data_IF_432637619538
#
_entry.id   IF_432637619538
#
_cell.length_a   1.000
_cell.length_b   1.000
_cell.length_c   1.000
_cell.angle_alpha   90.00
_cell.angle_beta   90.00
_cell.angle_gamma   90.00
#
_symmetry.space_group_name_H-M   'P 1'
#
loop_
_entity.id
_entity.type
_entity.pdbx_description
1 polymer ?
#
# COMPACT_ATOMS: atom_id res chain seq x y z
N UNK A 1 21.61 -23.56 -4.13
CA UNK A 1 21.15 -22.83 -3.03
C UNK A 1 21.53 -21.51 -3.48
N UNK A 2 22.52 -20.65 -4.06
CA UNK A 2 22.49 -19.15 -4.03
C UNK A 2 21.52 -18.97 -5.43
N UNK A 3 21.39 -19.71 -6.65
CA UNK A 3 20.34 -19.66 -7.41
C UNK A 3 19.10 -19.44 -7.28
N UNK A 4 18.87 -20.24 -6.48
CA UNK A 4 17.25 -20.40 -5.68
C UNK A 4 16.81 -19.14 -5.08
N UNK A 5 18.00 -18.56 -4.18
CA UNK A 5 17.78 -17.16 -3.32
C UNK A 5 18.00 -16.24 -4.59
N UNK A 6 18.56 -16.05 -5.39
CA UNK A 6 18.37 -14.89 -6.27
C UNK A 6 16.99 -14.86 -7.16
N UNK A 7 16.68 -16.07 -7.30
CA UNK A 7 15.19 -16.73 -8.10
C UNK A 7 14.60 -15.51 -7.44
N UNK A 8 14.09 -16.22 -5.97
CA UNK A 8 13.04 -15.26 -4.80
C UNK A 8 12.94 -13.82 -4.95
N UNK A 9 14.34 -13.46 -4.89
CA UNK A 9 14.58 -12.19 -4.33
C UNK A 9 14.05 -11.11 -6.19
N UNK A 10 14.06 -11.38 -7.32
CA UNK A 10 13.98 -10.94 -7.93
C UNK A 10 12.33 -11.15 -8.10
N UNK A 11 12.24 -12.28 -7.82
CA UNK A 11 10.76 -11.78 -7.82
C UNK A 11 9.55 -11.59 -6.82
N UNK A 12 10.30 -11.47 -5.77
CA UNK A 12 9.76 -10.27 -4.72
C UNK A 12 10.35 -9.23 -5.47
N UNK A 13 10.87 -8.31 -5.95
CA UNK A 13 11.26 -6.90 -6.33
C UNK A 13 10.79 -6.96 -7.60
N UNK A 14 9.99 -7.34 -8.42
CA UNK A 14 8.78 -7.53 -9.52
C UNK A 14 7.87 -7.41 -8.52
N UNK A 15 6.95 -8.03 -7.76
CA UNK A 15 5.85 -8.00 -7.16
C UNK A 15 5.81 -6.67 -6.11
N UNK A 16 6.89 -5.77 -5.36
CA UNK A 16 6.78 -4.97 -5.31
C UNK A 16 6.35 -3.90 -6.15
N UNK A 17 7.30 -3.98 -7.57
CA UNK A 17 6.30 -2.93 -8.79
C UNK A 17 5.33 -3.24 -8.91
N UNK A 18 4.78 -4.11 -8.90
CA UNK A 18 3.34 -4.31 -9.29
C UNK A 18 2.56 -3.61 -7.98
N UNK A 19 2.70 -4.16 -6.99
CA UNK A 19 1.80 -3.65 -5.57
C UNK A 19 2.01 -1.85 -5.99
N UNK A 20 3.11 -1.39 -6.06
CA UNK A 20 3.48 0.54 -6.29
C UNK A 20 2.51 0.83 -7.76
N UNK A 21 2.33 0.36 -8.55
CA UNK A 21 1.75 -0.01 -10.08
C UNK A 21 0.30 -0.21 -9.83
N UNK A 22 -0.45 -1.11 -8.95
CA UNK A 22 -1.87 -1.15 -8.52
C UNK A 22 -1.82 -0.15 -7.49
N UNK A 23 -1.32 -0.05 -6.77
CA UNK A 23 -1.04 1.34 -5.96
C UNK A 23 -1.47 2.46 -6.95
N UNK A 24 -0.94 3.20 -7.80
CA UNK A 24 -1.15 4.13 -8.58
C UNK A 24 -2.21 4.01 -9.19
N UNK A 25 -2.85 3.05 -9.49
CA UNK A 25 -4.26 2.69 -10.54
C UNK A 25 -5.33 3.18 -9.57
N UNK A 26 -5.20 2.76 -8.52
CA UNK A 26 -6.55 2.87 -7.25
C UNK A 26 -5.97 4.48 -6.96
N UNK A 27 -5.33 5.15 -6.73
CA UNK A 27 -5.05 6.35 -6.40
C UNK A 27 -5.90 7.49 -7.41
N UNK A 28 -5.44 7.33 -9.01
CA UNK A 28 -6.12 7.63 -10.05
C UNK A 28 -7.27 7.22 -10.53
N UNK A 29 -7.65 6.06 -9.70
CA UNK A 29 -9.43 5.93 -10.15
C UNK A 29 -9.73 6.75 -8.91
N UNK A 30 -9.46 6.96 -7.39
CA UNK A 30 -10.00 7.30 -6.89
C UNK A 30 -10.32 9.16 -6.72
N UNK A 31 -9.00 9.85 -7.56
CA UNK A 31 -8.92 10.98 -8.17
C UNK A 31 -9.93 11.02 -8.65
N UNK A 32 -10.25 10.25 -9.72
CA UNK A 32 -11.14 10.41 -11.03
C UNK A 32 -12.53 10.51 -10.21
N UNK A 33 -12.97 9.24 -9.48
CA UNK A 33 -14.12 9.31 -8.35
C UNK A 33 -14.55 10.33 -8.00
N UNK A 34 -13.62 10.97 -7.35
CA UNK A 34 -13.74 12.26 -6.28
C UNK A 34 -13.90 13.64 -7.61
N UNK A 35 -13.80 13.95 -8.37
CA UNK A 35 -13.58 15.14 -9.17
C UNK A 35 -15.18 14.77 -10.36
N UNK A 36 -15.02 14.04 -10.57
CA UNK A 36 -16.48 13.00 -10.58
C UNK A 36 -17.91 13.69 -9.62
N UNK A 37 -17.54 13.26 -8.50
CA UNK A 37 -18.94 13.37 -7.24
C UNK A 37 -18.62 14.75 -7.69
N UNK A 38 -17.18 15.86 -7.23
CA UNK A 38 -17.67 17.06 -6.92
C UNK A 38 -18.33 18.38 -8.58
N UNK A 39 -17.99 17.70 -9.53
CA UNK A 39 -18.72 17.61 -11.02
C UNK A 39 -20.40 18.05 -10.77
N UNK A 40 -20.32 16.54 -10.32
CA UNK A 40 -22.27 16.01 -10.23
C UNK A 40 -22.59 16.99 -8.87
N UNK A 41 -21.92 17.08 -7.80
CA UNK A 41 -23.05 17.43 -6.45
C UNK A 41 -23.01 18.89 -6.43
N UNK A 42 -24.09 19.33 -6.04
CA UNK A 42 -24.74 20.89 -6.03
C UNK A 42 -24.13 21.52 -4.66
N UNK A 43 -23.26 20.78 -3.90
CA UNK A 43 -22.67 21.18 -2.78
C UNK A 43 -21.31 22.12 -3.02
N UNK A 44 -21.13 23.08 -2.58
CA UNK A 44 -19.85 23.65 -2.37
C UNK A 44 -19.00 23.41 -1.88
N UNK A 45 -18.39 22.87 -2.49
CA UNK A 45 -16.74 23.06 -1.70
C UNK A 45 -16.01 23.29 -0.92
N UNK A 46 -16.24 22.93 0.23
CA UNK A 46 -15.11 24.31 1.07
C UNK A 46 -13.30 24.13 0.83
N UNK A 47 -12.72 25.02 1.22
CA UNK A 47 -11.18 25.52 1.12
C UNK A 47 -10.53 23.76 2.12
N UNK A 48 -11.20 23.57 3.09
CA UNK A 48 -10.55 22.75 4.34
C UNK A 48 -10.72 21.09 2.86
N UNK A 49 -11.45 21.06 2.53
CA UNK A 49 -11.63 19.88 2.08
C UNK A 49 -11.00 19.75 0.73
N UNK A 50 -10.11 21.02 -0.27
CA UNK A 50 -9.41 21.14 -1.31
C UNK A 50 -8.06 20.96 -0.74
N UNK A 51 -7.70 21.24 0.49
CA UNK A 51 -6.59 21.39 1.48
C UNK A 51 -6.34 19.84 1.47
N UNK A 52 -7.46 19.26 2.37
CA UNK A 52 -7.45 17.81 2.59
C UNK A 52 -7.04 16.82 1.51
N UNK A 53 -7.80 16.83 0.19
CA UNK A 53 -8.02 16.20 -0.38
C UNK A 53 -6.36 16.31 -1.59
N UNK A 54 -6.03 17.54 -1.26
CA UNK A 54 -4.42 17.66 -2.07
C UNK A 54 -3.28 16.99 -1.13
N UNK A 55 -3.65 17.57 0.39
CA UNK A 55 -2.45 16.31 1.15
C UNK A 55 -2.80 14.76 0.95
N UNK A 56 -4.25 14.57 1.28
CA UNK A 56 -3.89 13.05 0.81
C UNK A 56 -3.17 12.17 -0.41
N UNK A 57 -3.84 13.05 -1.54
CA UNK A 57 -3.45 12.42 -2.47
C UNK A 57 -1.94 12.76 -2.77
N UNK A 58 -1.04 13.66 -2.37
CA UNK A 58 0.08 13.96 -2.29
C UNK A 58 0.79 13.17 -1.28
N UNK A 59 0.92 12.79 -0.19
CA UNK A 59 0.91 11.68 0.68
C UNK A 59 1.24 10.31 0.05
N UNK A 60 0.14 9.94 -0.80
CA UNK A 60 -0.13 8.69 -1.92
C UNK A 60 0.56 8.69 -2.95
N UNK A 61 1.28 9.29 -3.65
CA UNK A 61 2.46 9.86 -4.65
C UNK A 61 3.71 9.60 -3.75
N UNK A 62 4.05 10.37 -2.76
CA UNK A 62 4.89 10.36 -2.13
C UNK A 62 5.07 8.96 -1.59
N UNK A 63 4.10 7.97 -1.27
CA UNK A 63 4.12 6.71 -0.95
C UNK A 63 4.65 5.51 -1.92
N UNK A 64 4.18 5.61 -3.19
CA UNK A 64 4.47 5.29 -4.35
C UNK A 64 5.98 5.26 -5.01
N UNK A 65 6.07 6.79 -4.52
CA UNK A 65 7.64 6.84 -5.41
C UNK A 65 8.47 6.55 -4.03
N UNK A 66 8.48 6.63 -2.97
CA UNK A 66 9.20 5.77 -1.65
C UNK A 66 9.94 4.39 -2.03
N UNK A 67 8.31 2.95 -2.75
CA UNK A 67 8.64 2.04 -2.96
C UNK A 67 9.63 2.10 -4.24
N UNK A 68 8.95 2.51 -5.59
CA UNK A 68 9.84 2.62 -6.67
C UNK A 68 11.03 2.67 -6.53
N UNK A 69 11.22 3.73 -5.79
CA UNK A 69 12.71 4.07 -5.85
C UNK A 69 13.66 3.47 -4.88
N UNK A 70 13.12 2.89 -3.43
CA UNK A 70 13.61 2.16 -2.69
C UNK A 70 14.25 0.69 -3.75
N UNK A 71 12.79 0.19 -4.13
CA UNK A 71 13.13 -1.05 -4.80
C UNK A 71 14.28 -1.11 -6.01
N UNK A 72 14.44 0.24 -6.73
CA UNK A 72 15.62 0.40 -7.93
C UNK A 72 16.21 0.67 -7.36
N UNK A 73 17.00 1.44 -6.34
CA UNK A 73 18.11 1.95 -5.75
C UNK A 73 18.75 0.45 -4.48
N UNK A 74 17.72 -0.34 -4.47
CA UNK A 74 17.95 -1.53 -3.63
C UNK A 74 18.23 -0.74 -1.99
N UNK A 75 17.60 0.38 -1.82
CA UNK A 75 17.61 0.82 -0.42
C UNK A 75 16.31 0.51 0.35
N UNK A 76 16.38 -0.97 1.34
CA UNK A 76 14.92 -1.26 2.22
C UNK A 76 14.69 -0.16 3.11
N UNK A 77 15.47 0.89 3.34
CA UNK A 77 14.43 1.72 4.26
C UNK A 77 13.38 2.69 3.39
N UNK A 78 13.85 3.08 1.97
CA UNK A 78 12.76 4.09 1.66
C UNK A 78 11.14 3.38 1.51
N UNK A 79 11.08 1.76 2.25
CA UNK A 79 10.27 0.61 1.83
C UNK A 79 9.33 1.37 3.17
N UNK A 80 10.11 2.11 4.11
CA UNK A 80 9.34 1.81 5.62
C UNK A 80 8.13 2.64 5.33
N UNK A 81 8.21 4.12 5.09
CA UNK A 81 6.96 4.99 5.01
C UNK A 81 5.95 3.96 4.11
N UNK A 82 6.05 3.39 2.92
CA UNK A 82 4.47 2.72 2.65
C UNK A 82 4.18 0.99 3.40
N UNK A 83 4.88 0.68 4.30
CA UNK A 83 4.99 -0.57 4.88
C UNK A 83 4.25 -0.14 6.67
N UNK A 84 4.75 1.40 6.95
CA UNK A 84 3.98 1.84 7.88
C UNK A 84 2.33 2.45 7.89
N UNK A 85 2.50 2.81 6.71
CA UNK A 85 1.09 3.34 6.27
C UNK A 85 0.24 2.09 5.46
N UNK A 86 0.28 1.19 4.81
CA UNK A 86 -0.38 0.36 4.69
C UNK A 86 -0.80 -0.83 5.71
N UNK A 87 0.19 -0.70 6.41
CA UNK A 87 -0.08 -1.63 8.29
C UNK A 87 -1.10 -0.66 8.75
N UNK A 88 -1.42 0.81 8.83
CA UNK A 88 -1.76 1.40 9.67
C UNK A 88 -3.85 1.15 9.19
N UNK A 89 -3.51 1.56 7.89
CA UNK A 89 -4.51 1.26 6.89
C UNK A 89 -5.59 -0.07 6.80
N UNK A 90 -4.72 -0.86 6.94
CA UNK A 90 -5.06 -2.38 7.01
C UNK A 90 -6.04 -2.78 8.51
N UNK A 91 -5.31 -1.77 9.64
CA UNK A 91 -5.92 -1.97 11.07
C UNK A 91 -7.39 -1.23 11.68
N UNK A 92 -6.81 -0.13 10.42
CA UNK A 92 -8.19 0.58 10.46
C UNK A 92 -9.57 -0.09 9.93
N UNK A 93 -9.10 -0.26 8.62
CA UNK A 93 -10.05 -0.91 7.97
C UNK A 93 -10.79 -1.89 8.68
N UNK A 94 -9.83 -2.75 9.15
CA UNK A 94 -10.18 -3.90 9.98
C UNK A 94 -11.40 -3.60 11.21
N UNK A 95 -10.88 -2.77 12.12
CA UNK A 95 -11.57 -2.22 13.17
C UNK A 95 -12.68 -1.66 12.42
N UNK A 96 -13.23 -1.09 11.66
CA UNK A 96 -14.11 -0.54 10.95
C UNK A 96 -15.06 -1.96 10.60
N UNK A 97 -14.50 -2.65 10.00
CA UNK A 97 -15.34 -3.74 9.26
C UNK A 97 -15.59 -4.33 10.52
N UNK A 98 -15.17 -4.62 11.80
CA UNK A 98 -15.49 -5.69 12.96
C UNK A 98 -16.80 -5.02 13.26
N UNK A 99 -16.36 -3.30 13.90
CA UNK A 99 -17.52 -2.48 14.36
C UNK A 99 -19.08 -3.07 13.73
N UNK A 100 -18.83 -3.02 12.12
CA UNK A 100 -19.62 -3.00 10.87
C UNK A 100 -20.26 -4.03 11.35
N UNK A 101 -19.66 -4.91 11.10
CA UNK A 101 -19.97 -6.69 11.70
C UNK A 101 -21.18 -6.76 12.93
N UNK A 102 -21.26 -6.14 13.87
CA UNK A 102 -21.89 -6.05 15.19
C UNK A 102 -23.74 -5.68 15.11
N UNK A 103 -23.68 -4.97 13.97
CA UNK A 103 -24.47 -4.17 13.62
C UNK A 103 -25.25 -4.64 12.14
N UNK A 104 -25.39 -6.14 12.17
CA UNK A 104 -26.03 -6.74 10.53
C UNK A 104 -26.86 -7.04 11.08
N UNK A 105 -27.95 -6.50 10.03
CA UNK A 105 -28.79 -7.21 9.40
C UNK A 105 -28.79 -8.20 7.82
N UNK A 106 -28.92 -9.32 7.92
CA UNK A 106 -28.91 -10.04 6.83
C UNK A 106 -28.88 -9.71 5.31
N UNK A 107 -29.21 -8.85 4.69
CA UNK A 107 -28.91 -7.78 3.84
C UNK A 107 -27.56 -7.75 3.54
N UNK A 108 -26.72 -7.40 4.15
CA UNK A 108 -25.91 -6.80 4.06
C UNK A 108 -24.15 -7.98 3.84
N UNK A 109 -24.63 -8.94 3.32
CA UNK A 109 -23.69 -10.08 3.33
C UNK A 109 -22.89 -9.95 2.36
N UNK A 110 -23.10 -9.18 0.95
CA UNK A 110 -22.23 -8.94 0.20
C UNK A 110 -21.38 -8.30 0.17
N UNK A 111 -22.01 -6.59 1.07
CA UNK A 111 -20.92 -5.76 1.71
C UNK A 111 -19.66 -6.01 2.80
N UNK A 112 -20.57 -7.51 3.42
CA UNK A 112 -19.61 -7.53 4.70
C UNK A 112 -18.17 -8.39 3.57
N UNK A 113 -18.79 -9.81 2.74
CA UNK A 113 -17.85 -10.17 2.00
C UNK A 113 -16.95 -9.30 1.15
N UNK A 114 -17.20 -7.98 0.63
CA UNK A 114 -16.52 -7.07 0.03
C UNK A 114 -15.15 -6.74 1.08
N UNK A 115 -15.61 -6.39 2.03
CA UNK A 115 -14.76 -6.02 3.09
C UNK A 115 -13.50 -7.01 3.47
N UNK A 116 -14.15 -8.03 3.69
CA UNK A 116 -12.84 -8.99 4.13
C UNK A 116 -12.09 -9.29 2.85
N UNK A 117 -12.62 -9.57 1.32
CA UNK A 117 -11.63 -9.41 0.11
C UNK A 117 -10.68 -8.09 0.11
N UNK A 118 -10.95 -7.01 0.61
CA UNK A 118 -10.73 -5.87 1.10
C UNK A 118 -9.27 -5.51 1.60
N UNK A 119 -9.13 -6.49 3.05
CA UNK A 119 -8.85 -6.59 4.15
C UNK A 119 -7.57 -7.79 3.76
N UNK A 120 -7.97 -8.85 3.37
CA UNK A 120 -6.68 -9.60 2.69
C UNK A 120 -5.97 -8.96 1.60
N UNK A 121 -6.33 -8.11 0.59
CA UNK A 121 -5.74 -7.55 -0.57
C UNK A 121 -4.61 -6.41 0.33
N UNK A 122 -5.36 -5.55 1.20
CA UNK A 122 -4.55 -4.83 1.92
C UNK A 122 -3.01 -5.64 2.62
N UNK A 123 -3.71 -6.72 3.72
CA UNK A 123 -2.37 -8.16 4.19
C UNK A 123 -1.49 -8.42 3.32
N UNK A 124 -2.19 -8.57 2.31
CA UNK A 124 -1.25 -9.45 0.91
C UNK A 124 -0.48 -8.62 0.54
N UNK A 125 -0.91 -7.51 -0.09
CA UNK A 125 0.19 -6.42 -0.28
C UNK A 125 0.89 -5.99 0.45
N UNK A 126 0.95 -5.48 1.92
CA UNK A 126 1.71 -5.47 2.94
C UNK A 126 3.00 -6.57 2.90
N UNK A 127 2.07 -7.82 3.40
CA UNK A 127 3.19 -9.00 2.86
C UNK A 127 4.16 -8.97 2.21
N UNK A 128 3.75 -8.98 1.39
CA UNK A 128 4.72 -8.93 -0.60
C UNK A 128 5.51 -7.71 -0.07
N UNK A 129 5.47 -7.27 0.24
CA UNK A 129 6.39 -5.58 0.73
C UNK A 129 7.86 -6.26 1.88
N UNK A 130 6.75 -6.37 2.65
CA UNK A 130 7.24 -6.75 4.40
C UNK A 130 8.46 -8.30 3.76
N UNK A 131 8.23 -8.84 3.21
CA UNK A 131 9.23 -9.98 2.43
C UNK A 131 9.97 -9.43 1.62
N UNK A 132 10.13 -8.93 0.80
CA UNK A 132 11.05 -8.29 0.26
C UNK A 132 12.16 -7.13 0.92
N UNK A 133 11.51 -6.64 1.58
CA UNK A 133 12.44 -5.46 2.73
C UNK A 133 12.91 -6.22 3.44
N UNK A 134 12.27 -7.72 4.03
CA UNK A 134 13.52 -8.35 4.86
C UNK A 134 14.96 -8.90 3.93
N UNK A 135 14.54 -9.37 2.48
CA UNK A 135 15.59 -9.71 2.10
C UNK A 135 16.37 -9.19 1.40
N UNK A 136 15.91 -8.07 1.38
CA UNK A 136 16.70 -6.71 0.82
C UNK A 136 17.50 -6.11 1.84
N UNK A 137 16.95 -6.11 2.90
CA UNK A 137 17.90 -5.83 4.50
C UNK A 137 18.96 -6.10 4.34
N UNK A 138 18.45 -8.34 4.78
CA UNK A 138 19.65 -9.08 4.66
C UNK A 138 21.04 -9.12 3.58
N UNK A 139 20.49 -9.01 2.08
CA UNK A 139 21.43 -8.48 1.61
C UNK A 139 22.68 -7.65 1.07
N UNK A 140 21.75 -6.23 2.06
CA UNK A 140 22.80 -5.69 2.05
C UNK A 140 23.63 -5.80 2.99
N UNK A 141 23.04 -6.01 4.32
CA UNK A 141 24.41 -6.11 5.81
C UNK A 141 25.21 -7.16 5.67
N UNK A 142 24.71 -8.50 4.99
CA UNK A 142 26.57 -9.16 4.00
C UNK A 142 26.61 -8.74 2.98
N UNK A 143 27.06 -7.77 2.44
CA UNK A 143 27.83 -6.95 1.97
C UNK A 143 28.69 -5.96 2.79
N UNK A 144 27.91 -5.42 3.54
CA UNK A 144 28.78 -4.39 4.51
C UNK A 144 29.58 -5.44 5.23
N UNK A 145 29.47 -6.64 5.70
CA UNK A 145 30.29 -7.67 6.68
C UNK A 145 31.30 -8.08 5.75
N UNK A 146 31.15 -8.29 4.13
CA UNK A 146 32.07 -8.55 3.28
C UNK A 146 33.26 -7.59 2.95
N UNK A 147 33.26 -6.12 2.92
CA UNK A 147 33.29 -5.12 2.86
C UNK A 147 34.34 -4.96 3.81
N UNK A 148 34.17 -5.23 5.51
CA UNK A 148 35.21 -4.79 6.29
C UNK A 148 36.04 -5.89 6.32
N UNK A 149 36.10 -6.91 6.11
CA UNK A 149 37.07 -7.81 6.21
C UNK A 149 37.30 -8.00 5.36
#
# INVERSE_FOLDING_TARGET
>A
MFLFNYHFYLQGKNTVYITAFLHLVLVCFGIWSLVEEMVFSQEPVSNYEIIYIGIHYAVHFILILCLIIGTYIEMPFFLLPWLGAAFLAFLVVTVFTLAALKDIQLHNILICLLNFVCIGAYWFSWYTVFVYFKNAYKKNTKIYEKCFL
#
